data_IF_850463309399
#
_entry.id   IF_850463309399
#
_cell.length_a   1.000
_cell.length_b   1.000
_cell.length_c   1.000
_cell.angle_alpha   90.00
_cell.angle_beta   90.00
_cell.angle_gamma   90.00
#
_symmetry.space_group_name_H-M   'P 1'
#
loop_
_entity.id
_entity.type
_entity.pdbx_description
1 polymer ?
#
# COMPACT_ATOMS: atom_id res chain seq x y z
N UNK A 1 -42.55 -13.87 -3.65
CA UNK A 1 -41.40 -13.06 -2.48
C UNK A 1 -40.34 -13.03 -3.57
N UNK A 2 -39.99 -11.70 -3.33
CA UNK A 2 -38.75 -11.99 -4.18
C UNK A 2 -37.42 -11.59 -3.10
N UNK A 3 -36.39 -12.39 -3.31
CA UNK A 3 -35.21 -12.44 -2.94
C UNK A 3 -33.88 -12.33 -3.75
N UNK A 4 -32.75 -12.51 -3.49
CA UNK A 4 -31.61 -12.69 -4.33
C UNK A 4 -30.28 -13.32 -3.59
N UNK A 5 -29.76 -14.45 -3.92
CA UNK A 5 -28.33 -14.86 -4.11
C UNK A 5 -27.16 -14.28 -4.82
N UNK A 6 -25.98 -14.84 -4.41
CA UNK A 6 -24.49 -14.33 -4.90
C UNK A 6 -23.97 -16.24 -4.75
N UNK A 7 -23.05 -15.84 -5.62
CA UNK A 7 -22.13 -17.30 -5.20
C UNK A 7 -20.89 -16.48 -4.66
N UNK A 8 -20.37 -17.39 -3.86
CA UNK A 8 -19.11 -16.90 -2.85
C UNK A 8 -18.16 -18.44 -2.61
N UNK A 9 -17.52 -18.62 -3.11
CA UNK A 9 -17.01 -17.75 -4.74
C UNK A 9 -17.19 -19.10 -6.04
N UNK A 10 -17.37 -18.19 -6.98
CA UNK A 10 -17.33 -18.16 -8.67
C UNK A 10 -16.16 -17.40 -8.79
N UNK A 11 -14.24 -18.06 -8.75
CA UNK A 11 -13.51 -17.25 -9.48
C UNK A 11 -13.56 -17.28 -10.74
N UNK A 12 -14.12 -18.14 -11.44
CA UNK A 12 -13.78 -17.74 -13.39
C UNK A 12 -15.43 -17.99 -13.72
N UNK A 13 -16.01 -17.59 -14.90
CA UNK A 13 -15.11 -16.32 -15.38
C UNK A 13 -15.37 -14.92 -14.11
N UNK A 14 -16.70 -14.59 -13.27
CA UNK A 14 -17.23 -14.10 -12.52
C UNK A 14 -18.15 -14.70 -11.72
N UNK A 15 -18.36 -13.80 -10.26
CA UNK A 15 -19.94 -14.16 -9.47
C UNK A 15 -20.71 -14.28 -10.50
N UNK A 16 -21.86 -14.89 -9.64
CA UNK A 16 -23.24 -15.00 -10.35
C UNK A 16 -24.03 -14.50 -9.06
N UNK A 17 -24.74 -13.73 -9.88
CA UNK A 17 -26.10 -12.82 -8.86
C UNK A 17 -27.45 -13.76 -9.20
N UNK A 18 -28.15 -14.01 -7.96
CA UNK A 18 -29.32 -14.91 -8.71
C UNK A 18 -30.28 -14.42 -8.35
N UNK A 19 -31.52 -13.50 -9.36
CA UNK A 19 -32.69 -13.27 -8.73
C UNK A 19 -33.85 -14.30 -8.65
N UNK A 20 -34.98 -14.17 -8.08
CA UNK A 20 -36.10 -14.81 -8.18
C UNK A 20 -37.26 -13.85 -7.61
N UNK A 21 -38.13 -13.82 -8.03
CA UNK A 21 -39.54 -13.31 -8.00
C UNK A 21 -40.70 -14.01 -7.18
N UNK A 22 -40.38 -15.48 -7.20
CA UNK A 22 -41.66 -16.44 -6.83
C UNK A 22 -40.90 -17.45 -5.57
N UNK A 23 -40.32 -16.31 -4.48
CA UNK A 23 -40.04 -17.36 -3.74
C UNK A 23 -38.84 -18.41 -3.72
N UNK A 24 -38.13 -18.57 -4.90
CA UNK A 24 -37.02 -19.78 -5.16
C UNK A 24 -37.56 -20.53 -5.98
N UNK A 25 -39.16 -20.59 -6.20
CA UNK A 25 -39.29 -21.78 -7.41
C UNK A 25 -38.97 -21.66 -8.80
N UNK A 26 -38.35 -20.50 -9.31
CA UNK A 26 -37.70 -19.95 -10.29
C UNK A 26 -36.21 -19.03 -10.25
N UNK A 27 -35.05 -19.07 -10.86
CA UNK A 27 -34.31 -17.99 -10.63
C UNK A 27 -33.69 -17.50 -12.09
N UNK A 28 -33.05 -16.36 -12.18
CA UNK A 28 -32.65 -15.58 -13.20
C UNK A 28 -31.40 -15.55 -12.53
N UNK A 29 -30.10 -15.23 -13.88
CA UNK A 29 -28.69 -15.14 -13.70
C UNK A 29 -28.27 -13.59 -13.70
N UNK A 30 -27.52 -13.16 -13.50
CA UNK A 30 -26.92 -11.55 -13.47
C UNK A 30 -26.27 -11.86 -15.04
N UNK A 31 -25.53 -12.94 -15.27
CA UNK A 31 -24.59 -13.53 -16.41
C UNK A 31 -25.05 -14.92 -17.25
N UNK A 32 -24.67 -14.93 -18.16
CA UNK A 32 -24.52 -16.52 -18.79
C UNK A 32 -23.94 -16.46 -20.15
N UNK A 33 -23.10 -17.50 -20.49
CA UNK A 33 -22.51 -18.13 -21.36
C UNK A 33 -23.25 -17.69 -22.75
N UNK A 34 -22.61 -17.47 -24.06
CA UNK A 34 -23.49 -17.66 -25.33
C UNK A 34 -22.50 -18.93 -26.14
N UNK A 35 -21.42 -18.91 -25.66
CA UNK A 35 -20.06 -19.87 -25.88
C UNK A 35 -19.19 -19.84 -24.82
N UNK A 36 -18.07 -20.82 -24.70
CA UNK A 36 -17.17 -20.97 -23.66
C UNK A 36 -16.60 -19.44 -23.42
N UNK A 37 -16.10 -18.52 -24.84
CA UNK A 37 -15.46 -17.31 -24.10
C UNK A 37 -16.52 -15.65 -24.40
N UNK A 38 -17.98 -16.15 -24.53
CA UNK A 38 -18.44 -15.50 -24.26
C UNK A 38 -19.22 -15.28 -23.86
N UNK A 39 -20.18 -14.04 -23.12
CA UNK A 39 -21.38 -13.75 -21.71
C UNK A 39 -21.42 -12.86 -22.21
N UNK A 40 -22.86 -12.87 -21.77
CA UNK A 40 -24.28 -11.94 -21.86
C UNK A 40 -24.21 -11.76 -20.37
N UNK A 41 -24.40 -10.14 -20.00
CA UNK A 41 -24.95 -9.75 -18.58
C UNK A 41 -26.12 -8.75 -18.30
N UNK A 42 -26.91 -8.84 -17.28
CA UNK A 42 -27.73 -7.99 -16.97
C UNK A 42 -27.55 -6.52 -17.07
N UNK A 43 -26.15 -6.11 -16.66
CA UNK A 43 -26.58 -4.79 -16.51
C UNK A 43 -24.73 -4.74 -16.83
N UNK A 44 -24.65 -3.06 -17.10
CA UNK A 44 -22.88 -2.32 -17.24
C UNK A 44 -22.44 -2.09 -16.42
N UNK A 45 -21.31 -2.69 -15.98
CA UNK A 45 -20.62 -2.17 -14.59
C UNK A 45 -20.10 -0.86 -15.47
N UNK A 46 -19.86 0.01 -14.25
CA UNK A 46 -19.43 1.53 -14.36
C UNK A 46 -18.50 1.75 -12.61
N UNK A 47 -17.20 1.65 -12.99
CA UNK A 47 -16.06 1.67 -11.87
C UNK A 47 -15.60 3.03 -12.35
N UNK A 48 -16.02 4.16 -12.87
CA UNK A 48 -15.42 5.73 -12.49
C UNK A 48 -15.13 6.16 -11.80
N UNK A 49 -16.18 5.87 -10.15
CA UNK A 49 -15.78 6.29 -9.35
C UNK A 49 -14.35 5.79 -8.83
N UNK A 50 -13.86 4.50 -8.91
CA UNK A 50 -12.73 4.18 -8.54
C UNK A 50 -11.73 3.16 -10.12
N UNK A 51 -11.56 3.82 -10.36
CA UNK A 51 -10.99 3.50 -11.82
C UNK A 51 -10.21 2.45 -11.63
N UNK A 52 -9.33 2.14 -10.53
CA UNK A 52 -8.42 1.00 -10.34
C UNK A 52 -8.78 -0.11 -10.49
N UNK A 53 -10.34 -0.11 -10.35
CA UNK A 53 -10.69 -2.02 -10.55
C UNK A 53 -11.24 -2.37 -11.56
N UNK A 54 -10.64 -1.73 -12.44
CA UNK A 54 -9.85 -2.87 -13.81
C UNK A 54 -8.99 -3.08 -13.30
N UNK A 55 -8.17 -3.53 -12.25
CA UNK A 55 -6.74 -3.96 -12.00
C UNK A 55 -5.68 -3.70 -13.36
N UNK A 56 -5.69 -2.47 -14.09
CA UNK A 56 -4.85 -2.59 -15.36
C UNK A 56 -4.96 -3.74 -16.15
N UNK A 57 -6.11 -4.65 -16.04
CA UNK A 57 -6.27 -5.48 -17.33
C UNK A 57 -7.54 -5.08 -18.28
N UNK A 58 -7.81 -5.71 -19.13
CA UNK A 58 -8.27 -6.08 -20.30
C UNK A 58 -9.17 -7.17 -20.05
N UNK A 59 -10.39 -6.93 -21.23
CA UNK A 59 -11.21 -8.47 -21.16
C UNK A 59 -10.85 -9.53 -21.70
N UNK A 60 -10.47 -10.62 -21.48
CA UNK A 60 -10.34 -11.54 -21.83
C UNK A 60 -11.31 -13.10 -22.13
N UNK A 61 -12.00 -12.86 -23.17
CA UNK A 61 -13.23 -13.23 -23.23
C UNK A 61 -14.28 -13.24 -22.64
N UNK A 62 -15.20 -14.13 -21.52
CA UNK A 62 -15.84 -13.92 -20.90
C UNK A 62 -15.51 -13.25 -19.50
N UNK A 63 -14.59 -13.00 -19.28
CA UNK A 63 -13.80 -12.79 -18.13
C UNK A 63 -13.44 -11.34 -18.20
N UNK A 64 -14.59 -9.97 -17.60
CA UNK A 64 -14.45 -8.96 -18.20
C UNK A 64 -13.24 -8.40 -16.88
N UNK A 65 -12.30 -6.92 -17.38
CA UNK A 65 -11.54 -6.78 -16.35
C UNK A 65 -12.32 -6.11 -15.50
N UNK A 66 -13.56 -5.05 -15.68
CA UNK A 66 -14.27 -4.80 -14.53
C UNK A 66 -15.50 -5.99 -13.33
N UNK A 67 -15.13 -6.76 -12.68
CA UNK A 67 -15.75 -7.81 -12.56
C UNK A 67 -17.28 -7.71 -11.55
N UNK A 68 -18.42 -8.16 -11.53
CA UNK A 68 -19.30 -8.37 -10.80
C UNK A 68 -18.71 -8.19 -9.08
N UNK A 69 -17.56 -9.06 -9.00
CA UNK A 69 -17.12 -9.05 -7.96
C UNK A 69 -16.35 -10.15 -7.52
N UNK A 70 -16.16 -10.52 -6.20
CA UNK A 70 -15.56 -12.21 -5.60
C UNK A 70 -15.89 -11.82 -4.24
N UNK A 71 -15.78 -12.29 -3.07
CA UNK A 71 -16.25 -12.49 -2.05
C UNK A 71 -17.73 -12.11 -1.63
N UNK A 72 -18.64 -12.19 -2.58
CA UNK A 72 -19.86 -11.90 -2.36
C UNK A 72 -20.65 -11.93 -0.75
N UNK A 73 -19.98 -12.08 0.08
CA UNK A 73 -21.12 -12.70 0.92
C UNK A 73 -22.03 -11.53 1.55
N UNK A 74 -21.99 -10.44 1.46
CA UNK A 74 -23.00 -9.14 1.71
C UNK A 74 -23.47 -8.60 0.82
N UNK A 75 -24.94 -8.98 0.50
CA UNK A 75 -26.16 -8.17 -0.71
C UNK A 75 -27.18 -7.84 0.06
N UNK A 76 -27.55 -6.90 -0.40
CA UNK A 76 -29.12 -6.57 0.48
C UNK A 76 -29.65 -5.83 -0.69
N UNK A 77 -30.99 -6.46 -0.62
CA UNK A 77 -32.02 -5.16 -0.96
C UNK A 77 -32.77 -4.15 -0.13
N UNK A 78 -33.11 -2.59 -0.49
CA UNK A 78 -32.73 -2.30 0.61
C UNK A 78 -34.75 -2.76 0.69
N UNK A 79 -34.77 -2.49 1.69
CA UNK A 79 -36.66 -2.95 2.31
C UNK A 79 -37.69 -1.51 2.17
N UNK A 80 -36.76 -0.67 1.71
CA UNK A 80 -38.17 0.69 1.00
C UNK A 80 -37.69 0.89 -0.02
N UNK A 81 -36.74 0.25 -0.81
CA UNK A 81 -36.93 0.70 -2.07
C UNK A 81 -36.56 -0.76 -3.30
N UNK A 82 -37.71 -1.53 -4.00
CA UNK A 82 -37.04 -2.36 -4.96
C UNK A 82 -36.24 -2.25 -5.42
N UNK A 83 -36.13 -1.10 -6.03
CA UNK A 83 -35.03 -0.72 -7.09
C UNK A 83 -33.68 -0.47 -6.73
N UNK A 84 -33.27 -0.45 -5.50
CA UNK A 84 -32.11 -0.28 -4.77
C UNK A 84 -31.34 -1.60 -4.23
N UNK A 85 -29.82 -1.95 -4.26
CA UNK A 85 -29.37 -2.91 -4.04
C UNK A 85 -27.99 -2.65 -3.51
N UNK A 86 -27.42 -3.06 -2.73
CA UNK A 86 -25.77 -2.60 -2.65
C UNK A 86 -25.02 -4.40 -2.28
N UNK A 87 -24.18 -4.71 -2.65
CA UNK A 87 -23.21 -5.56 -2.08
C UNK A 87 -21.55 -5.17 -2.18
N UNK A 88 -21.21 -6.00 -0.90
CA UNK A 88 -19.79 -5.93 -0.68
C UNK A 88 -18.91 -6.70 -1.56
N UNK A 89 -18.03 -7.05 -1.80
CA UNK A 89 -16.41 -7.57 -2.69
C UNK A 89 -15.48 -7.36 -1.62
N UNK A 90 -14.20 -8.60 -2.10
CA UNK A 90 -12.74 -8.21 -1.43
C UNK A 90 -12.16 -7.01 -2.00
N UNK A 91 -13.07 -5.76 -2.42
CA UNK A 91 -12.02 -4.56 -3.30
C UNK A 91 -13.01 -3.16 -2.64
N UNK A 92 -14.34 -3.40 -3.05
CA UNK A 92 -15.54 -2.29 -3.37
C UNK A 92 -16.39 -2.59 -3.01
N UNK A 93 -17.29 -1.55 -2.81
CA UNK A 93 -19.21 -1.86 -2.46
C UNK A 93 -19.74 -1.68 -3.84
N UNK A 94 -21.00 -2.10 -4.41
CA UNK A 94 -21.93 -2.15 -5.95
C UNK A 94 -22.79 -1.56 -5.39
N UNK A 95 -23.65 -0.96 -6.34
CA UNK A 95 -25.04 -1.35 -5.84
C UNK A 95 -25.48 -0.66 -7.13
N UNK A 96 -26.90 -0.34 -6.95
CA UNK A 96 -27.56 0.25 -7.95
C UNK A 96 -28.93 0.67 -7.26
N UNK A 97 -29.65 1.37 -8.32
CA UNK A 97 -31.12 1.83 -8.10
C UNK A 97 -32.17 2.38 -9.29
N UNK A 98 -32.07 0.17 -9.78
CA UNK A 98 -32.63 0.43 -10.94
C UNK A 98 -32.51 -1.32 -11.15
N UNK A 99 -32.99 -2.24 -9.93
CA UNK A 99 -32.85 -3.21 -9.87
C UNK A 99 -34.07 -3.89 -10.63
N UNK A 100 -35.47 -3.02 -10.61
CA UNK A 100 -36.73 -4.08 -11.20
C UNK A 100 -36.39 -4.52 -12.45
N UNK A 101 -35.72 -3.69 -12.95
CA UNK A 101 -35.24 -3.71 -14.78
C UNK A 101 -34.96 -5.02 -15.01
N UNK A 102 -34.41 -5.22 -14.38
CA UNK A 102 -33.90 -7.12 -14.05
C UNK A 102 -35.20 -7.66 -14.66
N UNK A 103 -36.43 -7.50 -14.03
CA UNK A 103 -37.61 -8.98 -14.07
C UNK A 103 -38.09 -8.08 -15.51
N UNK A 104 -38.06 -6.99 -16.43
CA UNK A 104 -38.47 -7.20 -17.37
C UNK A 104 -38.01 -7.39 -18.47
N UNK A 105 -36.24 -7.24 -18.37
CA UNK A 105 -35.51 -8.19 -19.08
C UNK A 105 -35.77 -9.96 -19.66
N UNK A 106 -36.13 -10.41 -19.25
CA UNK A 106 -36.55 -12.12 -19.81
C UNK A 106 -35.21 -12.97 -19.60
N UNK A 107 -35.38 -13.55 -20.26
CA UNK A 107 -33.89 -14.66 -20.58
C UNK A 107 -32.98 -13.90 -21.34
N UNK A 108 -31.52 -14.16 -20.81
CA UNK A 108 -30.52 -13.62 -21.21
C UNK A 108 -30.29 -14.54 -22.59
N UNK A 109 -30.61 -15.59 -22.73
CA UNK A 109 -30.45 -16.26 -23.45
C UNK A 109 -31.51 -17.04 -24.25
N UNK A 110 -31.20 -17.28 -25.85
CA UNK A 110 -32.20 -18.33 -26.90
C UNK A 110 -31.30 -18.74 -27.64
N UNK A 111 -32.47 -19.45 -28.53
CA UNK A 111 -31.53 -20.13 -29.85
C UNK A 111 -32.45 -19.43 -31.05
N UNK A 112 -31.18 -19.52 -32.12
CA UNK A 112 -31.48 -18.99 -33.50
C UNK A 112 -32.00 -20.08 -34.14
N UNK A 113 -32.48 -19.98 -35.53
CA UNK A 113 -33.12 -20.78 -36.82
C UNK A 113 -32.20 -22.03 -36.91
N UNK A 114 -30.60 -22.21 -36.61
CA UNK A 114 -29.87 -23.06 -36.80
C UNK A 114 -30.00 -24.25 -35.51
N UNK A 115 -30.23 -23.56 -33.74
CA UNK A 115 -30.30 -24.40 -32.94
C UNK A 115 -28.83 -24.01 -32.18
N UNK A 116 -28.54 -22.86 -32.52
CA UNK A 116 -27.10 -22.53 -31.64
C UNK A 116 -27.93 -21.68 -30.66
N UNK A 117 -27.26 -21.45 -29.36
CA UNK A 117 -27.46 -20.41 -28.54
C UNK A 117 -26.73 -19.10 -28.96
N UNK A 118 -27.76 -18.31 -28.71
CA UNK A 118 -27.57 -16.67 -28.80
C UNK A 118 -28.09 -15.84 -27.50
N UNK A 119 -26.96 -14.68 -27.75
CA UNK A 119 -27.45 -13.60 -26.52
C UNK A 119 -28.97 -12.86 -27.25
N UNK A 120 -30.05 -12.74 -26.17
CA UNK A 120 -31.02 -12.01 -26.43
C UNK A 120 -30.98 -10.85 -25.99
N UNK A 121 -31.12 -9.63 -27.06
CA UNK A 121 -30.98 -8.19 -26.75
C UNK A 121 -32.28 -7.89 -25.88
N UNK A 122 -31.50 -7.04 -24.76
CA UNK A 122 -31.96 -6.79 -23.54
C UNK A 122 -31.81 -5.28 -23.05
N UNK A 123 -32.20 -4.43 -22.52
CA UNK A 123 -31.68 -3.01 -21.87
C UNK A 123 -31.07 -3.34 -21.02
N UNK A 124 -30.13 -3.05 -20.66
CA UNK A 124 -28.94 -3.20 -19.33
C UNK A 124 -29.33 -2.20 -18.66
N UNK A 125 -29.10 -2.61 -17.35
CA UNK A 125 -29.33 -0.89 -16.29
C UNK A 125 -27.90 -0.93 -16.04
N UNK A 126 -27.36 0.42 -15.27
CA UNK A 126 -26.03 0.36 -14.50
C UNK A 126 -26.06 0.25 -13.42
N UNK A 127 -24.95 -0.69 -12.92
CA UNK A 127 -23.88 -1.11 -11.36
C UNK A 127 -22.97 -0.07 -11.41
N UNK A 128 -22.83 0.67 -10.36
CA UNK A 128 -21.87 1.67 -10.43
C UNK A 128 -21.29 1.32 -8.42
N UNK A 129 -20.08 2.35 -8.25
CA UNK A 129 -19.94 2.33 -7.07
C UNK A 129 -20.02 2.64 -5.98
N UNK A 130 -20.54 2.01 -4.52
CA UNK A 130 -21.18 2.73 -3.43
C UNK A 130 -20.64 2.56 -2.17
N UNK A 131 -19.47 3.11 -2.66
CA UNK A 131 -18.32 2.90 -1.84
C UNK A 131 -17.47 4.30 -1.23
N UNK A 132 -17.82 5.16 -1.76
CA UNK A 132 -17.30 6.93 -1.68
C UNK A 132 -17.37 6.92 0.19
N UNK A 133 -16.15 7.32 0.51
CA UNK A 133 -15.88 7.89 2.35
C UNK A 133 -15.32 6.54 2.50
N UNK A 134 -15.44 5.38 1.57
CA UNK A 134 -15.07 3.98 2.83
C UNK A 134 -13.24 3.99 2.15
N UNK A 135 -12.45 4.04 3.13
CA UNK A 135 -11.00 3.96 3.34
C UNK A 135 -10.52 2.40 3.99
N UNK A 136 -10.63 1.90 3.35
CA UNK A 136 -9.89 0.11 4.06
C UNK A 136 -8.95 -0.31 3.77
N UNK A 137 -8.14 0.13 2.65
CA UNK A 137 -6.57 -0.25 2.62
C UNK A 137 -5.37 -0.24 3.48
N UNK A 138 -4.83 -1.46 4.01
CA UNK A 138 -3.80 -1.76 4.41
C UNK A 138 -2.28 -0.77 3.90
N UNK A 139 -2.34 0.26 4.52
CA UNK A 139 -1.18 0.91 3.83
C UNK A 139 0.30 0.21 4.21
N UNK A 140 1.39 0.14 3.35
CA UNK A 140 2.49 -0.52 3.49
C UNK A 140 4.07 0.44 4.04
N UNK A 141 3.70 1.40 2.75
CA UNK A 141 4.72 2.36 2.76
C UNK A 141 4.61 3.57 2.16
N UNK A 142 4.66 4.53 2.43
CA UNK A 142 4.90 5.87 1.83
C UNK A 142 5.86 6.91 1.19
N UNK A 143 6.11 7.31 0.02
CA UNK A 143 6.97 8.08 -0.33
C UNK A 143 6.59 9.71 -0.52
N UNK A 144 6.69 10.27 -0.06
CA UNK A 144 6.64 11.79 -0.37
C UNK A 144 7.42 12.83 -0.51
N UNK A 145 6.63 13.02 -2.61
CA UNK A 145 7.36 13.71 -3.16
C UNK A 145 8.07 15.07 -3.16
N UNK A 146 7.01 15.46 -2.65
CA UNK A 146 5.86 16.93 -2.76
C UNK A 146 5.54 17.07 -4.02
N UNK A 147 4.65 17.84 -3.61
CA UNK A 147 2.99 17.86 -5.02
C UNK A 147 3.07 16.26 -5.80
N UNK A 148 3.51 14.81 -4.83
CA UNK A 148 2.79 13.61 -5.30
C UNK A 148 3.21 13.01 -4.12
N UNK A 149 2.44 12.10 -3.99
CA UNK A 149 2.62 10.92 -2.73
C UNK A 149 2.34 9.94 -3.32
N UNK A 150 3.20 8.77 -3.39
CA UNK A 150 3.10 7.47 -3.80
C UNK A 150 3.31 6.65 -2.19
N UNK A 151 2.18 5.37 -3.05
CA UNK A 151 1.73 4.54 -1.37
C UNK A 151 2.06 3.25 -2.25
N UNK A 152 2.18 2.21 -1.21
CA UNK A 152 2.76 1.05 -1.34
C UNK A 152 1.81 0.30 -0.65
N UNK A 153 0.32 -0.35 -0.90
CA UNK A 153 -0.81 -1.06 -0.32
C UNK A 153 -0.89 -2.78 -0.55
N UNK A 154 -1.16 -3.17 0.40
CA UNK A 154 -1.45 -4.49 0.90
C UNK A 154 -3.13 -4.75 -0.23
N UNK A 155 -3.18 -5.57 -1.01
CA UNK A 155 -4.22 -6.11 -2.07
C UNK A 155 -4.47 -5.31 -3.21
N UNK A 156 -4.50 -4.38 -3.00
CA UNK A 156 -4.93 -3.19 -3.97
C UNK A 156 -3.55 -2.12 -5.12
N UNK A 157 -1.94 -3.19 -4.78
CA UNK A 157 -0.89 -2.58 -5.04
C UNK A 157 -0.26 -1.73 -4.75
N UNK A 158 -0.33 -0.71 -5.26
CA UNK A 158 0.12 0.77 -5.30
C UNK A 158 -0.10 1.72 -6.40
N UNK A 159 -0.51 3.23 -5.73
CA UNK A 159 -0.91 4.39 -6.52
C UNK A 159 0.08 6.12 -6.42
N UNK A 160 0.42 6.80 -7.68
CA UNK A 160 0.59 7.49 -7.47
C UNK A 160 -0.47 8.98 -7.54
N UNK A 161 -0.11 9.50 -6.02
CA UNK A 161 -1.39 10.69 -5.83
C UNK A 161 -0.98 11.89 -5.82
N UNK A 162 -1.58 12.52 -7.04
CA UNK A 162 -1.01 13.60 -7.77
C UNK A 162 -1.93 14.80 -7.34
N UNK A 163 -3.55 13.90 -7.19
CA UNK A 163 -4.57 14.57 -6.42
C UNK A 163 -4.71 13.89 -5.17
N UNK A 164 -4.78 14.42 -4.01
CA UNK A 164 -5.64 13.54 -2.43
C UNK A 164 -6.78 13.46 -2.79
N UNK A 165 -7.48 14.28 -3.62
CA UNK A 165 -8.87 14.09 -3.28
C UNK A 165 -9.47 13.10 -4.87
N UNK A 166 -8.86 12.57 -5.30
CA UNK A 166 -8.99 11.59 -6.26
C UNK A 166 -8.49 10.14 -6.12
N UNK A 167 -9.31 9.60 -7.07
CA UNK A 167 -9.19 8.19 -6.91
C UNK A 167 -8.01 8.27 -8.01
N UNK A 168 -7.38 7.67 -8.45
CA UNK A 168 -5.92 7.45 -8.97
C UNK A 168 -5.70 5.72 -9.97
N UNK A 169 -6.10 5.54 -10.67
CA UNK A 169 -5.21 3.91 -11.36
C UNK A 169 -3.90 3.46 -10.47
N UNK A 170 -4.05 1.74 -10.43
CA UNK A 170 -2.95 1.56 -10.00
C UNK A 170 -1.93 1.74 -10.70
N UNK A 171 -0.46 2.06 -9.71
CA UNK A 171 1.08 1.96 -11.13
C UNK A 171 1.32 0.15 -11.43
N UNK A 172 1.30 -0.40 -10.79
CA UNK A 172 1.44 -1.65 -11.09
C UNK A 172 0.62 -2.60 -10.93
N UNK A 173 -0.15 -3.89 -11.87
CA UNK A 173 -0.37 -5.23 -11.58
C UNK A 173 0.31 -6.11 -11.15
N UNK A 174 -0.54 -7.47 -10.37
CA UNK A 174 -0.01 -8.34 -9.98
C UNK A 174 1.03 -8.19 -8.58
N UNK A 175 0.95 -7.36 -7.88
CA UNK A 175 1.95 -7.08 -7.28
C UNK A 175 1.57 -5.98 -6.03
N UNK A 176 1.37 -6.91 -4.44
CA UNK A 176 1.21 -6.45 -3.54
C UNK A 176 2.37 -5.66 -2.81
N UNK A 177 2.17 -4.11 -3.03
CA UNK A 177 3.48 -2.99 -2.41
C UNK A 177 3.38 -3.08 -1.23
N UNK A 178 4.73 -3.61 -0.70
CA UNK A 178 5.43 -3.83 0.42
C UNK A 178 6.26 -2.48 0.99
N UNK A 179 7.47 -2.07 0.21
CA UNK A 179 8.24 -0.85 1.05
C UNK A 179 8.37 0.07 -0.40
N UNK A 180 8.51 1.33 0.04
CA UNK A 180 8.82 2.50 -0.87
C UNK A 180 10.55 3.12 -0.61
N UNK A 181 11.18 4.04 -1.43
CA UNK A 181 11.79 5.13 -1.24
C UNK A 181 12.21 5.58 -2.55
N UNK A 182 12.64 6.78 -2.49
CA UNK A 182 13.25 7.96 -3.54
C UNK A 182 14.97 8.20 -2.99
N UNK A 183 15.27 8.50 -4.28
CA UNK A 183 16.93 8.80 -4.16
C UNK A 183 16.88 10.98 -3.88
N UNK A 184 17.57 10.95 -2.79
CA UNK A 184 17.19 12.52 -2.22
C UNK A 184 17.81 13.52 -3.01
N UNK A 185 18.61 13.42 -4.25
CA UNK A 185 19.17 14.05 -4.64
C UNK A 185 17.93 14.08 -5.89
N UNK A 186 17.24 13.23 -6.61
CA UNK A 186 16.33 13.12 -7.83
C UNK A 186 15.14 12.47 -7.24
N UNK A 187 14.16 13.21 -7.18
CA UNK A 187 12.81 12.47 -6.38
C UNK A 187 12.01 12.07 -7.52
N UNK A 188 12.95 11.98 -8.85
CA UNK A 188 11.72 11.62 -10.12
C UNK A 188 12.35 9.92 -9.76
N UNK A 189 13.27 9.79 -9.38
CA UNK A 189 13.63 8.46 -8.96
C UNK A 189 13.14 7.63 -8.10
N UNK A 190 11.86 7.05 -7.93
CA UNK A 190 11.39 6.16 -7.25
C UNK A 190 11.64 4.50 -7.41
N UNK A 191 11.74 3.83 -5.97
CA UNK A 191 11.77 2.28 -6.08
C UNK A 191 11.09 1.84 -5.08
N UNK A 192 10.12 0.65 -5.42
CA UNK A 192 9.28 -0.06 -4.49
C UNK A 192 9.71 -1.72 -4.88
N UNK A 193 9.40 -2.43 -3.41
CA UNK A 193 9.19 -3.43 -3.29
C UNK A 193 8.04 -4.08 -2.93
N UNK A 194 7.71 -5.54 -3.26
CA UNK A 194 5.95 -5.65 -2.94
C UNK A 194 6.33 -7.66 -3.38
N UNK A 195 5.20 -8.26 -2.89
CA UNK A 195 4.94 -9.81 -2.68
C UNK A 195 4.25 -9.55 -4.44
N UNK A 196 4.89 -10.74 -5.12
CA UNK A 196 4.38 -11.07 -6.23
C UNK A 196 3.52 -12.08 -6.32
N UNK A 197 2.62 -13.05 -7.01
CA UNK A 197 2.09 -14.07 -7.03
C UNK A 197 3.12 -15.20 -7.85
N UNK A 198 3.49 -14.29 -9.05
CA UNK A 198 4.79 -14.92 -10.58
C UNK A 198 5.91 -15.83 -9.99
N UNK A 199 5.96 -16.70 -10.70
CA UNK A 199 7.86 -16.79 -10.31
C UNK A 199 8.68 -16.36 -11.23
N UNK A 200 8.27 -15.83 -12.39
CA UNK A 200 9.24 -15.00 -13.07
C UNK A 200 8.92 -13.18 -13.05
N UNK A 201 8.01 -12.94 -11.92
CA UNK A 201 8.02 -11.49 -12.13
C UNK A 201 9.04 -10.69 -11.02
N UNK A 202 9.65 -9.63 -11.45
CA UNK A 202 10.90 -8.93 -10.47
C UNK A 202 9.68 -8.87 -8.62
N UNK A 203 10.17 -8.75 -7.59
CA UNK A 203 9.87 -7.73 -6.48
C UNK A 203 10.00 -6.57 -6.51
N UNK A 204 11.09 -5.85 -6.80
CA UNK A 204 11.74 -4.49 -7.03
C UNK A 204 11.24 -4.03 -8.62
N UNK A 205 10.04 -2.86 -8.75
CA UNK A 205 10.11 -2.14 -9.68
C UNK A 205 10.44 -0.71 -9.29
N UNK A 206 10.64 -0.29 -10.21
CA UNK A 206 11.44 1.22 -9.95
C UNK A 206 10.58 2.29 -11.63
N UNK A 207 10.42 3.53 -11.03
CA UNK A 207 10.76 4.44 -11.72
C UNK A 207 11.34 5.88 -11.96
N UNK A 208 11.44 6.40 -13.03
CA UNK A 208 12.30 7.25 -12.88
C UNK A 208 11.88 8.83 -13.53
N UNK A 209 10.38 9.08 -13.38
CA UNK A 209 10.06 9.87 -13.97
C UNK A 209 8.84 10.39 -13.24
N UNK A 210 9.32 10.23 -11.70
CA UNK A 210 8.35 10.66 -10.61
C UNK A 210 7.16 9.87 -10.10
N UNK A 211 7.03 8.03 -11.18
CA UNK A 211 6.08 7.50 -10.18
C UNK A 211 5.09 7.50 -11.64
N UNK A 212 5.59 8.17 -12.52
CA UNK A 212 4.51 8.32 -13.52
C UNK A 212 4.24 6.79 -14.73
N UNK A 213 5.57 6.30 -15.01
CA UNK A 213 5.93 5.19 -15.65
C UNK A 213 6.38 4.27 -14.98
N UNK A 214 6.35 2.75 -14.62
CA UNK A 214 7.08 1.73 -13.05
C UNK A 214 7.67 0.52 -14.51
N UNK A 215 8.94 0.10 -14.36
CA UNK A 215 9.27 -1.10 -14.56
C UNK A 215 9.84 -1.93 -13.85
N UNK A 216 10.04 -3.13 -14.06
CA UNK A 216 10.17 -4.20 -13.33
C UNK A 216 11.89 -4.09 -13.24
N UNK A 217 12.30 -4.91 -11.94
CA UNK A 217 13.68 -5.84 -12.20
C UNK A 217 13.36 -6.81 -12.68
N UNK A 218 15.18 -7.83 -12.34
CA UNK A 218 15.22 -8.58 -12.98
C UNK A 218 14.83 -9.35 -11.52
N UNK A 219 14.26 -10.80 -11.29
CA UNK A 219 13.98 -11.41 -10.17
C UNK A 219 14.99 -12.09 -9.77
N UNK A 220 15.88 -11.77 -8.26
CA UNK A 220 16.82 -12.66 -7.55
C UNK A 220 16.25 -14.20 -7.82
N UNK A 221 17.00 -15.42 -8.30
CA UNK A 221 16.45 -16.64 -8.25
C UNK A 221 16.62 -17.12 -6.93
N UNK A 222 15.15 -18.04 -6.68
CA UNK A 222 15.81 -18.78 -5.53
C UNK A 222 14.29 -17.95 -4.20
N UNK A 223 14.00 -16.71 -4.97
CA UNK A 223 13.01 -15.53 -4.16
C UNK A 223 11.89 -15.94 -3.51
N UNK A 224 11.14 -16.58 -3.09
CA UNK A 224 9.73 -17.14 -2.53
C UNK A 224 8.67 -15.86 -3.19
N UNK A 225 7.30 -16.58 -3.92
CA UNK A 225 6.81 -15.97 -4.13
C UNK A 225 6.06 -15.00 -2.13
N UNK A 226 5.43 -14.13 -2.61
CA UNK A 226 5.18 -13.39 -0.83
C UNK A 226 6.42 -12.47 0.00
N UNK A 227 7.56 -12.30 -0.95
CA UNK A 227 8.77 -11.99 -0.66
C UNK A 227 9.14 -10.35 -0.29
N UNK A 228 8.01 -9.59 -0.07
CA UNK A 228 8.50 -8.23 -0.57
C UNK A 228 8.95 -7.45 -0.45
N UNK A 229 9.09 -7.57 1.21
CA UNK A 229 10.85 -7.22 1.88
C UNK A 229 11.06 -5.41 1.75
N UNK A 230 12.07 -4.94 2.33
CA UNK A 230 12.26 -3.57 2.56
C UNK A 230 13.29 -3.31 1.45
N UNK A 231 13.11 -2.22 0.58
CA UNK A 231 14.12 -1.75 -0.49
C UNK A 231 14.53 -0.27 0.15
N UNK A 232 15.77 -0.13 -0.56
CA UNK A 232 16.81 1.39 -0.42
C UNK A 232 16.88 2.17 -1.67
N UNK A 233 17.00 2.52 -1.69
CA UNK A 233 17.54 3.48 -2.58
C UNK A 233 18.80 4.74 -2.37
N UNK A 234 20.22 4.84 -2.38
CA UNK A 234 21.07 5.53 -2.20
C UNK A 234 20.89 7.04 -2.80
N UNK A 235 21.29 8.32 -2.27
CA UNK A 235 20.32 9.48 -1.66
C UNK A 235 21.16 10.13 -3.55
N UNK A 236 22.01 9.50 -4.05
CA UNK A 236 22.66 10.03 -5.20
C UNK A 236 22.20 8.86 -6.35
N UNK A 237 20.76 7.70 -5.90
CA UNK A 237 20.50 7.09 -7.01
C UNK A 237 21.62 5.85 -7.40
N UNK A 238 22.91 5.88 -6.81
CA UNK A 238 24.01 5.03 -7.37
C UNK A 238 23.96 3.54 -7.33
N UNK A 239 22.45 3.17 -6.07
CA UNK A 239 22.38 1.79 -6.01
C UNK A 239 21.32 1.48 -5.27
N UNK A 240 21.02 0.60 -5.61
CA UNK A 240 19.40 -0.17 -4.76
C UNK A 240 19.88 -1.22 -3.51
N UNK A 241 19.24 -0.99 -2.53
CA UNK A 241 19.63 -1.96 -1.81
C UNK A 241 18.17 -2.94 -1.10
N UNK A 242 18.13 -4.20 -2.07
CA UNK A 242 17.39 -5.13 -1.35
C UNK A 242 17.12 -5.80 -0.82
N UNK A 243 16.27 -6.13 0.85
CA UNK A 243 16.43 -7.26 1.47
C UNK A 243 15.23 -7.82 1.61
N UNK A 244 14.76 -8.79 0.95
CA UNK A 244 13.68 -9.88 0.34
C UNK A 244 13.31 -10.20 1.67
N UNK A 245 11.59 -9.92 2.33
CA UNK A 245 11.09 -11.08 3.09
C UNK A 245 10.65 -12.02 3.45
N UNK A 246 10.40 -13.16 4.15
CA UNK A 246 9.96 -14.17 4.31
C UNK A 246 10.56 -15.37 4.09
N UNK A 247 11.99 -15.11 4.05
CA UNK A 247 13.10 -15.85 3.24
C UNK A 247 14.49 -15.79 4.22
N UNK A 248 14.97 -16.50 3.95
CA UNK A 248 16.65 -16.54 4.42
C UNK A 248 17.80 -16.27 3.32
N UNK A 249 17.37 -16.04 2.21
CA UNK A 249 18.03 -15.37 1.24
C UNK A 249 19.01 -13.60 1.89
N UNK A 250 19.82 -13.54 1.77
CA UNK A 250 20.81 -12.59 2.14
C UNK A 250 20.02 -10.92 1.26
N UNK A 251 20.58 -10.07 1.70
CA UNK A 251 20.00 -8.82 1.09
C UNK A 251 21.30 -8.88 -0.04
N UNK A 252 20.40 -7.87 -1.26
CA UNK A 252 20.83 -7.71 -2.27
C UNK A 252 21.17 -6.56 -2.75
N UNK A 253 21.88 -6.19 -3.61
CA UNK A 253 22.64 -4.88 -4.52
C UNK A 253 22.59 -5.21 -5.41
N UNK A 254 22.17 -3.57 -6.04
CA UNK A 254 21.98 -3.53 -7.66
C UNK A 254 22.39 -2.16 -7.99
N UNK A 255 23.34 -2.16 -9.13
CA UNK A 255 24.15 -0.52 -9.35
C UNK A 255 23.35 -0.05 -11.13
N UNK A 256 22.67 -0.87 -11.26
CA UNK A 256 22.43 -0.88 -12.80
C UNK A 256 20.75 -0.85 -13.41
N UNK A 257 19.68 -0.29 -11.75
CA UNK A 257 18.70 0.01 -11.55
C UNK A 257 17.96 -1.26 -11.70
N UNK A 258 18.50 -2.41 -11.12
CA UNK A 258 17.93 -3.54 -10.85
C UNK A 258 18.00 -4.91 -11.79
N UNK A 259 18.93 -4.44 -13.02
CA UNK A 259 19.11 -5.37 -14.43
C UNK A 259 19.80 -6.37 -13.68
N UNK A 260 20.88 -6.08 -12.70
CA UNK A 260 21.74 -7.43 -11.92
C UNK A 260 22.00 -7.39 -10.54
N UNK A 261 21.92 -8.04 -9.53
CA UNK A 261 21.95 -8.58 -8.52
C UNK A 261 22.65 -8.84 -8.16
N UNK A 262 23.79 -8.41 -7.20
CA UNK A 262 24.61 -8.93 -5.86
C UNK A 262 24.42 -9.29 -4.49
N UNK A 263 24.51 -10.15 -3.95
CA UNK A 263 24.94 -10.69 -2.29
C UNK A 263 25.33 -9.42 -1.53
N UNK A 264 24.63 -8.62 -0.86
CA UNK A 264 25.09 -7.86 -0.14
C UNK A 264 25.98 -8.93 1.33
N UNK A 265 27.25 -8.20 1.57
CA UNK A 265 28.34 -8.69 2.86
C UNK A 265 28.09 -8.17 3.95
N UNK A 266 27.63 -9.02 5.26
CA UNK A 266 27.58 -8.44 6.53
C UNK A 266 26.49 -8.17 7.34
N UNK A 267 25.40 -8.44 6.42
CA UNK A 267 23.74 -8.08 6.86
C UNK A 267 23.19 -9.72 7.29
N UNK A 268 22.53 -9.63 8.33
CA UNK A 268 21.71 -11.18 8.31
C UNK A 268 20.21 -10.57 7.14
N UNK A 269 19.40 -11.87 6.66
CA UNK A 269 18.53 -12.27 6.05
C UNK A 269 17.77 -10.85 6.48
N UNK A 270 16.73 -10.52 6.08
CA UNK A 270 15.28 -9.52 6.75
C UNK A 270 15.78 -8.36 7.31
N UNK A 271 17.21 -8.14 7.14
CA UNK A 271 17.22 -6.71 7.94
C UNK A 271 16.82 -5.56 7.46
N UNK A 272 15.99 -4.45 8.32
CA UNK A 272 15.48 -3.47 7.89
C UNK A 272 16.63 -2.64 7.23
N UNK A 273 16.36 -2.05 5.84
CA UNK A 273 17.43 -0.84 5.43
C UNK A 273 16.92 0.36 4.91
N UNK A 274 17.74 1.33 5.09
CA UNK A 274 17.47 2.51 4.91
C UNK A 274 19.03 3.35 4.33
N UNK A 275 18.53 4.25 3.01
CA UNK A 275 19.69 5.22 2.56
C UNK A 275 20.05 6.35 3.76
N UNK A 276 21.21 6.58 3.69
CA UNK A 276 21.51 8.52 4.32
C UNK A 276 20.35 9.34 2.93
N UNK A 277 20.08 10.31 3.52
CA UNK A 277 19.55 11.40 2.48
C UNK A 277 20.65 12.31 2.06
N UNK A 278 21.66 12.17 2.49
CA UNK A 278 22.66 13.12 2.11
C UNK A 278 23.68 12.24 1.32
N UNK A 279 24.52 11.37 1.60
CA UNK A 279 25.37 10.78 1.64
C UNK A 279 25.18 9.73 0.77
N UNK A 280 25.23 9.52 -0.56
CA UNK A 280 25.01 8.42 -1.66
C UNK A 280 26.01 6.88 -1.14
N UNK A 281 26.82 6.78 -0.58
CA UNK A 281 27.60 6.24 -0.08
C UNK A 281 27.07 5.51 1.18
N UNK A 282 26.69 6.21 2.05
CA UNK A 282 25.89 5.57 2.63
C UNK A 282 24.40 5.14 2.98
N UNK A 283 24.54 3.46 3.54
CA UNK A 283 23.43 2.86 3.92
C UNK A 283 23.22 2.38 5.11
N UNK A 284 22.17 2.92 5.81
CA UNK A 284 22.01 1.88 7.18
C UNK A 284 21.33 0.69 7.24
N UNK A 285 21.58 -0.31 8.05
CA UNK A 285 20.27 -1.36 8.54
C UNK A 285 20.38 -1.64 9.71
N UNK A 286 19.38 -2.25 10.37
CA UNK A 286 19.14 -2.65 11.73
C UNK A 286 18.13 -4.28 11.65
N UNK A 287 18.59 -5.36 12.70
CA UNK A 287 18.53 -6.64 12.80
C UNK A 287 18.13 -7.07 14.34
N UNK A 288 17.58 -7.17 15.04
CA UNK A 288 17.69 -8.25 16.81
C UNK A 288 18.82 -7.05 17.52
N UNK A 289 18.03 -5.74 17.28
CA UNK A 289 18.78 -4.89 18.57
C UNK A 289 20.26 -4.26 17.97
N UNK A 290 20.43 -4.94 16.92
CA UNK A 290 22.25 -4.52 16.13
C UNK A 290 21.97 -3.43 14.91
N UNK A 291 22.89 -2.50 15.10
CA UNK A 291 22.33 -1.50 13.96
C UNK A 291 24.11 -1.59 12.81
N UNK A 292 23.69 -1.61 12.31
CA UNK A 292 25.09 -1.77 11.02
C UNK A 292 24.73 -0.51 9.98
N UNK A 293 26.10 -0.26 9.39
CA UNK A 293 26.58 0.36 7.98
C UNK A 293 27.47 0.17 7.23
N UNK A 294 27.17 0.53 6.17
CA UNK A 294 27.76 0.62 4.97
C UNK A 294 28.53 1.85 4.26
N UNK A 295 29.51 2.45 3.70
CA UNK A 295 29.94 3.56 3.30
C UNK A 295 30.46 3.12 1.94
N UNK A 296 30.06 1.89 1.26
CA UNK A 296 30.65 1.91 -0.10
C UNK A 296 29.04 1.49 -0.84
N UNK A 297 28.13 2.48 -0.57
CA UNK A 297 26.57 1.96 -1.55
C UNK A 297 25.97 1.00 -1.02
N UNK A 298 26.33 0.22 -0.25
CA UNK A 298 25.38 -0.42 0.36
C UNK A 298 26.03 -2.16 -0.13
N UNK A 299 27.09 -2.20 -0.43
CA UNK A 299 27.90 -3.65 -0.91
C UNK A 299 28.32 -4.84 0.04
N UNK A 300 28.50 -3.68 1.34
CA UNK A 300 29.21 -4.35 2.62
C UNK A 300 28.94 -3.20 3.62
N UNK A 301 28.23 -3.89 4.65
CA UNK A 301 28.08 -3.17 5.83
C UNK A 301 28.95 -3.85 7.78
N UNK A 302 29.34 -3.54 8.45
CA UNK A 302 29.38 -3.79 9.92
C UNK A 302 28.97 -3.33 10.60
N UNK A 303 28.95 -4.11 11.56
CA UNK A 303 28.23 -3.65 13.03
C UNK A 303 29.04 -3.06 13.58
N UNK A 304 28.23 -1.27 13.67
CA UNK A 304 28.26 -0.53 14.54
C UNK A 304 28.96 -0.48 15.81
N UNK A 305 28.72 -1.69 16.59
CA UNK A 305 28.42 -1.74 18.10
C UNK A 305 28.06 -1.19 19.01
N UNK A 306 26.73 -0.20 18.60
CA UNK A 306 25.86 0.05 19.48
C UNK A 306 25.20 -0.76 20.35
N UNK A 307 25.06 -0.51 21.50
CA UNK A 307 24.58 -1.48 22.29
C UNK A 307 22.73 -0.31 23.12
N UNK A 308 22.26 -0.96 24.01
CA UNK A 308 21.14 -0.58 24.14
C UNK A 308 19.93 -0.09 23.22
N UNK A 309 19.95 -0.79 22.54
CA UNK A 309 19.03 -0.46 21.09
C UNK A 309 17.98 -1.55 21.57
N UNK A 310 16.14 -1.54 21.75
CA UNK A 310 15.37 -2.57 21.60
C UNK A 310 15.78 -3.89 20.48
N UNK A 311 16.17 -5.04 20.73
CA UNK A 311 15.65 -5.88 20.33
C UNK A 311 14.52 -6.90 19.55
N UNK A 312 13.38 -6.28 19.59
CA UNK A 312 12.82 -6.96 19.03
C UNK A 312 11.47 -5.68 19.32
N UNK A 313 10.24 -5.78 18.46
CA UNK A 313 9.31 -4.21 18.63
C UNK A 313 9.80 -3.07 18.03
N UNK A 314 10.41 -3.23 17.16
CA UNK A 314 10.93 -1.98 16.20
C UNK A 314 10.46 -2.79 14.26
N UNK A 315 9.75 -1.37 13.84
CA UNK A 315 8.70 -1.42 12.87
C UNK A 315 9.66 -0.80 11.54
N UNK A 316 10.21 0.23 12.68
CA UNK A 316 10.68 1.44 11.47
C UNK A 316 12.04 2.15 12.40
N UNK A 317 12.48 2.25 10.90
CA UNK A 317 13.93 3.44 11.15
C UNK A 317 13.92 4.32 10.17
N UNK A 318 14.28 5.81 10.56
CA UNK A 318 14.10 6.41 9.10
C UNK A 318 15.55 7.38 9.54
N UNK A 319 15.91 8.25 7.86
CA UNK A 319 17.53 8.75 8.52
C UNK A 319 16.67 10.28 7.39
N UNK A 320 17.61 11.35 8.66
CA UNK A 320 16.71 12.65 8.58
C UNK A 320 17.22 13.18 7.13
N UNK A 321 16.47 13.83 6.33
CA UNK A 321 16.42 14.44 5.28
C UNK A 321 17.37 15.91 5.32
N UNK A 322 18.70 16.14 4.80
CA UNK A 322 19.68 17.17 4.71
C UNK A 322 20.30 17.27 6.04
N UNK A 323 20.44 15.97 6.72
CA UNK A 323 21.23 15.65 8.24
C UNK A 323 21.93 14.27 7.84
N UNK A 324 23.45 14.72 7.72
CA UNK A 324 24.40 12.97 7.42
C UNK A 324 24.19 12.67 8.42
N UNK A 325 24.16 11.09 8.48
CA UNK A 325 24.57 10.63 9.67
C UNK A 325 22.93 10.28 11.02
N UNK A 326 22.26 11.37 10.87
CA UNK A 326 20.71 11.56 11.54
C UNK A 326 20.03 10.30 11.15
N UNK A 327 19.82 9.40 12.26
CA UNK A 327 19.34 8.02 12.26
C UNK A 327 17.94 8.07 13.29
N UNK A 328 16.87 8.07 13.64
CA UNK A 328 16.10 7.66 14.48
C UNK A 328 15.34 6.11 14.32
N UNK A 329 15.28 5.65 15.38
CA UNK A 329 14.74 4.44 15.45
C UNK A 329 13.47 4.44 16.43
N UNK A 330 12.76 3.49 16.34
CA UNK A 330 11.38 3.30 17.10
C UNK A 330 11.21 2.07 17.83
N UNK A 331 10.78 2.16 19.22
CA UNK A 331 10.31 0.61 19.55
C UNK A 331 9.09 1.25 20.58
N UNK A 332 8.59 -0.57 20.03
CA UNK A 332 7.03 -0.08 20.79
C UNK A 332 7.00 -1.53 21.42
N UNK A 333 7.71 -2.36 22.10
CA UNK A 333 7.72 -3.61 22.78
C UNK A 333 6.72 -3.34 23.77
N UNK A 334 6.01 -4.36 24.13
CA UNK A 334 5.04 -4.73 25.45
C UNK A 334 5.70 -5.51 26.07
N UNK A 335 6.55 -5.90 26.25
CA UNK A 335 7.03 -7.14 26.77
C UNK A 335 8.61 -5.62 27.91
N UNK A 336 8.37 -6.18 29.44
CA UNK A 336 8.96 -5.03 30.48
C UNK A 336 10.39 -5.17 30.13
N UNK A 337 10.90 -5.76 29.71
CA UNK A 337 12.49 -5.98 29.53
C UNK A 337 13.20 -5.79 28.76
N UNK A 338 12.23 -5.26 27.25
CA UNK A 338 12.71 -4.69 25.95
C UNK A 338 12.40 -3.33 26.07
N UNK A 339 13.28 -2.32 26.19
CA UNK A 339 13.47 -0.94 25.96
C UNK A 339 12.54 -0.28 25.11
N UNK A 340 11.63 0.78 25.37
CA UNK A 340 10.94 1.22 24.92
C UNK A 340 11.17 2.82 24.47
N UNK A 341 10.24 3.49 23.40
CA UNK A 341 10.33 4.96 23.11
C UNK A 341 11.56 5.08 21.51
N UNK A 342 11.98 6.71 21.89
CA UNK A 342 12.11 6.65 20.30
C UNK A 342 14.20 6.95 20.43
N UNK A 343 14.61 6.80 19.68
CA UNK A 343 16.25 7.03 19.72
C UNK A 343 16.73 7.64 18.49
N UNK A 344 17.66 8.23 18.81
CA UNK A 344 18.31 9.50 17.87
C UNK A 344 19.91 9.44 18.03
N UNK A 345 20.30 9.12 16.48
CA UNK A 345 21.82 9.08 16.29
C UNK A 345 22.34 10.25 15.63
N UNK A 346 23.10 10.98 15.83
CA UNK A 346 23.72 11.83 14.88
C UNK A 346 25.30 11.84 14.45
N UNK A 347 25.58 10.54 14.80
CA UNK A 347 27.00 9.89 14.52
C UNK A 347 26.80 8.58 13.03
N UNK A 348 25.74 8.37 12.73
CA UNK A 348 25.36 7.04 11.62
C UNK A 348 25.53 5.96 12.13
N UNK A 349 24.61 5.93 13.30
CA UNK A 349 23.96 4.67 14.19
C UNK A 349 25.20 4.39 15.56
N UNK A 350 26.38 5.08 15.87
CA UNK A 350 27.57 4.49 16.34
C UNK A 350 26.83 4.75 18.16
N UNK A 351 26.58 5.99 18.10
CA UNK A 351 25.89 6.41 19.42
C UNK A 351 24.76 6.56 19.34
N UNK A 352 24.05 6.38 20.47
CA UNK A 352 22.34 6.60 20.53
C UNK A 352 22.13 7.38 21.38
N UNK A 353 20.79 8.18 21.71
CA UNK A 353 20.62 9.32 22.51
C UNK A 353 18.40 8.52 22.94
N UNK A 354 18.20 8.11 23.65
CA UNK A 354 17.11 7.80 23.94
C UNK A 354 16.28 8.91 24.31
N UNK A 355 15.00 9.62 23.62
CA UNK A 355 14.31 10.90 24.01
C UNK A 355 13.60 10.27 25.23
N UNK A 356 13.72 11.07 26.04
CA UNK A 356 13.32 11.07 27.61
C UNK A 356 11.82 11.26 27.11
N UNK A 357 11.29 12.43 26.88
CA UNK A 357 9.62 12.37 26.60
C UNK A 357 9.05 11.66 25.78
N UNK A 358 9.85 10.74 25.20
CA UNK A 358 8.86 9.69 24.10
C UNK A 358 8.97 8.09 25.30
N UNK A 359 7.13 7.84 25.75
CA UNK A 359 7.31 6.90 26.35
C UNK A 359 7.85 5.60 25.43
N UNK A 360 6.89 5.44 24.35
CA UNK A 360 6.67 4.73 23.02
C UNK A 360 6.87 5.17 21.70
N UNK A 361 7.58 4.85 20.90
CA UNK A 361 7.68 5.42 19.10
C UNK A 361 6.97 3.74 18.41
N UNK A 362 6.03 4.08 17.59
CA UNK A 362 5.75 3.38 16.57
C UNK A 362 6.51 3.12 15.30
N UNK A 363 6.32 4.62 14.64
CA UNK A 363 6.34 5.34 13.72
C UNK A 363 7.29 6.82 13.54
N UNK A 364 8.46 6.98 12.78
CA UNK A 364 8.62 8.23 12.59
C UNK A 364 8.89 8.71 11.27
N UNK A 365 9.02 9.94 10.66
CA UNK A 365 8.72 10.29 9.39
C UNK A 365 9.22 12.42 9.26
N UNK A 366 9.54 12.47 7.92
CA UNK A 366 10.24 14.08 8.25
C UNK A 366 9.71 14.63 7.47
N UNK A 367 9.49 15.89 7.78
CA UNK A 367 8.76 16.84 6.29
C UNK A 367 9.70 18.39 6.45
N UNK A 368 8.82 19.16 5.62
CA UNK A 368 9.48 20.30 5.34
C UNK A 368 9.65 20.84 6.94
N UNK A 369 11.15 21.65 7.43
CA UNK A 369 10.89 22.46 8.57
C UNK A 369 10.28 23.60 8.74
N UNK A 370 10.25 24.39 9.50
CA UNK A 370 9.33 25.21 10.91
C UNK A 370 10.01 26.64 10.05
N UNK A 371 11.44 26.75 10.00
CA UNK A 371 12.13 27.46 9.87
C UNK A 371 13.21 27.78 8.47
N UNK A 372 13.80 28.32 7.63
CA UNK A 372 14.83 28.39 6.76
C UNK A 372 16.13 27.70 7.45
N UNK A 373 16.22 26.84 7.05
CA UNK A 373 17.68 25.95 7.09
C UNK A 373 17.47 24.86 8.47
N UNK A 374 16.02 24.75 9.17
CA UNK A 374 15.87 24.44 10.40
C UNK A 374 16.19 22.53 10.26
N UNK A 375 16.04 22.09 11.26
CA UNK A 375 15.63 20.69 11.00
C UNK A 375 14.43 20.41 10.92
N UNK A 376 14.47 19.26 9.84
CA UNK A 376 13.00 18.51 9.30
C UNK A 376 12.20 18.72 10.60
N UNK A 377 10.98 18.86 10.03
CA UNK A 377 9.62 18.78 10.95
C UNK A 377 9.47 17.25 11.32
N UNK A 378 9.80 16.77 12.61
CA UNK A 378 9.70 15.56 12.98
C UNK A 378 7.94 14.78 13.41
N UNK A 379 7.53 14.03 12.48
CA UNK A 379 6.26 13.35 13.20
C UNK A 379 6.47 11.52 13.50
N UNK A 380 5.53 11.59 14.36
CA UNK A 380 5.64 10.17 15.07
C UNK A 380 4.42 9.90 15.42
N UNK A 381 4.70 8.44 15.26
CA UNK A 381 3.35 7.85 15.70
C UNK A 381 3.79 7.43 17.27
N UNK A 382 3.39 7.82 17.99
CA UNK A 382 3.85 7.52 19.66
C UNK A 382 2.98 7.95 20.93
N UNK A 383 3.69 7.23 21.85
CA UNK A 383 3.54 7.99 23.43
C UNK A 383 4.01 9.10 23.84
N UNK A 384 3.62 10.25 24.07
CA UNK A 384 4.11 11.08 24.61
C UNK A 384 4.00 11.71 25.69
N UNK A 385 4.54 11.88 27.30
CA UNK A 385 3.89 12.28 28.48
C UNK A 385 2.40 11.32 28.92
N UNK A 386 2.46 10.20 28.40
CA UNK A 386 1.80 9.07 28.71
C UNK A 386 0.45 9.63 27.66
N UNK A 387 0.49 10.70 26.97
CA UNK A 387 -0.95 10.58 25.58
C UNK A 387 -0.35 9.96 24.34
N UNK A 388 -1.42 8.64 24.08
CA UNK A 388 -1.17 8.21 22.56
C UNK A 388 -1.72 9.02 22.03
N UNK A 389 -1.32 9.02 20.22
CA UNK A 389 -1.34 10.27 19.02
C UNK A 389 -0.13 10.32 18.43
N UNK A 390 -0.59 11.03 17.64
CA UNK A 390 0.19 11.29 16.46
C UNK A 390 0.94 13.10 16.89
N UNK A 391 2.06 13.03 16.60
CA UNK A 391 3.18 14.47 17.23
C UNK A 391 3.92 14.35 16.66
N UNK A 392 3.91 16.36 16.26
CA UNK A 392 5.21 16.63 15.47
C UNK A 392 6.35 17.18 16.66
N UNK A 393 7.55 17.49 16.05
CA UNK A 393 8.35 18.13 16.77
C UNK A 393 9.40 18.98 15.89
N UNK A 394 9.44 20.28 16.12
CA UNK A 394 10.11 21.23 14.93
C UNK A 394 11.66 21.92 15.86
N UNK A 395 12.06 20.98 16.74
CA UNK A 395 13.29 21.13 17.36
C UNK A 395 14.24 20.48 17.44
N UNK A 396 13.92 19.52 16.85
CA UNK A 396 14.88 18.58 16.68
C UNK A 396 14.44 17.18 17.51
N UNK A 397 13.41 17.07 18.10
CA UNK A 397 12.79 15.96 19.15
C UNK A 397 13.02 16.73 20.10
N UNK A 398 13.16 18.00 21.10
CA UNK A 398 13.39 17.98 22.47
C UNK A 398 11.89 18.61 22.67
N UNK A 399 10.91 19.28 22.10
CA UNK A 399 9.47 19.40 22.26
C UNK A 399 8.92 18.77 21.44
N UNK A 400 7.32 18.29 21.82
CA UNK A 400 6.38 17.72 20.84
C UNK A 400 4.85 17.92 21.06
N UNK A 401 4.64 18.25 20.07
CA UNK A 401 2.90 18.78 20.36
C UNK A 401 2.19 17.41 19.49
N UNK A 402 1.06 17.13 20.10
CA UNK A 402 -0.09 16.18 19.81
C UNK A 402 -0.88 17.13 18.52
N UNK A 403 -0.84 16.34 17.07
CA UNK A 403 -1.40 17.08 15.95
C UNK A 403 -2.74 16.59 15.66
N UNK A 404 -3.06 15.37 16.62
CA UNK A 404 -4.63 14.52 16.51
C UNK A 404 -5.49 15.33 17.51
N UNK A 405 -6.41 14.77 17.56
CA UNK A 405 -7.28 14.82 18.64
C UNK A 405 -8.10 13.31 18.76
N UNK A 406 -8.93 13.29 19.91
CA UNK A 406 -9.72 12.43 20.51
C UNK A 406 -11.04 11.21 19.40
N UNK A 407 -11.06 12.68 18.39
CA UNK A 407 -12.05 12.15 17.65
C UNK A 407 -11.24 11.56 16.28
N UNK A 408 -10.44 11.71 16.33
CA UNK A 408 -9.37 11.37 15.01
C UNK A 408 -8.21 10.85 15.44
N UNK A 409 -8.79 9.48 16.18
CA UNK A 409 -7.28 8.38 16.86
C UNK A 409 -6.92 7.01 15.85
N UNK A 410 -8.10 6.55 14.92
CA UNK A 410 -8.02 5.51 13.76
C UNK A 410 -7.66 4.37 14.42
N UNK A 411 -7.51 3.87 15.26
CA UNK A 411 -6.73 2.76 16.41
C UNK A 411 -5.58 2.44 15.83
N UNK A 412 -5.29 1.31 15.51
CA UNK A 412 -3.55 0.85 15.43
C UNK A 412 -2.93 2.05 13.70
N UNK A 413 -2.55 2.70 13.66
CA UNK A 413 -2.06 3.55 12.60
C UNK A 413 -0.70 2.93 12.28
N UNK A 414 0.23 1.92 13.00
CA UNK A 414 1.42 1.28 12.37
C UNK A 414 2.28 2.17 12.17
N UNK A 415 3.57 1.89 11.75
CA UNK A 415 4.89 2.60 11.52
C UNK A 415 4.60 3.52 10.32
N UNK A 416 3.78 3.68 9.37
CA UNK A 416 4.07 4.07 8.37
C UNK A 416 3.45 5.71 8.39
N UNK A 417 4.41 6.55 8.87
CA UNK A 417 3.90 8.00 8.57
C UNK A 417 5.49 9.11 8.17
N UNK A 418 5.00 9.89 7.25
CA UNK A 418 5.47 10.74 6.61
C UNK A 418 5.17 12.48 6.52
N UNK A 419 6.21 13.47 6.86
CA UNK A 419 5.67 14.62 6.33
C UNK A 419 5.98 14.94 4.69
N UNK A 420 4.95 16.14 4.27
CA UNK A 420 5.13 16.66 3.22
C UNK A 420 6.86 17.24 3.18
N UNK A 421 7.71 17.10 2.28
CA UNK A 421 8.50 17.49 2.22
C UNK A 421 8.93 19.19 1.33
N UNK A 422 7.34 19.43 0.83
CA UNK A 422 7.54 21.23 -0.16
C UNK A 422 6.16 21.53 1.46
N UNK A 423 5.67 20.92 2.02
CA UNK A 423 4.73 21.75 2.64
C UNK A 423 4.29 21.39 3.91
N UNK A 424 4.58 22.84 5.11
CA UNK A 424 5.43 22.61 6.38
C UNK A 424 4.09 22.46 6.78
N UNK A 425 4.62 21.56 8.22
CA UNK A 425 2.55 21.13 8.94
C UNK A 425 2.30 19.75 8.20
N UNK A 426 2.00 19.70 6.97
CA UNK A 426 1.72 18.48 6.37
C UNK A 426 2.09 17.01 6.78
N UNK A 427 1.54 16.15 7.12
CA UNK A 427 1.79 15.20 7.40
C UNK A 427 0.91 13.93 6.72
N UNK A 428 1.10 12.43 6.44
CA UNK A 428 0.42 11.38 5.47
C UNK A 428 0.76 10.23 6.69
N UNK A 429 -0.31 9.59 6.80
CA UNK A 429 -0.17 8.49 7.90
C UNK A 429 -0.59 7.50 7.44
N UNK A 430 -0.23 6.15 7.57
CA UNK A 430 -1.54 4.82 7.14
C UNK A 430 -2.35 4.76 8.26
N UNK A 431 -3.77 4.39 8.37
CA UNK A 431 -4.35 4.51 9.33
C UNK A 431 -5.77 3.22 8.49
N UNK A 432 -6.96 4.28 8.36
CA UNK A 432 -8.54 3.54 7.78
C UNK A 432 -8.22 3.72 5.94
N UNK A 433 -7.31 3.57 5.84
CA UNK A 433 -6.10 4.11 4.42
C UNK A 433 -4.99 5.14 4.59
N UNK A 434 -5.12 6.00 4.04
CA UNK A 434 -4.52 6.74 3.78
C UNK A 434 -4.93 8.18 4.85
N UNK A 435 -4.67 8.76 5.75
CA UNK A 435 -5.12 9.79 6.37
C UNK A 435 -3.82 10.73 5.89
N UNK A 436 -4.25 12.11 5.64
CA UNK A 436 -3.15 13.56 5.93
C UNK A 436 -3.80 14.17 6.50
N UNK A 437 -3.66 15.51 6.93
CA UNK A 437 -3.64 16.28 8.11
C UNK A 437 -2.46 17.72 7.49
N UNK A 438 -3.33 18.77 8.15
CA UNK A 438 -3.00 20.30 7.92
C UNK A 438 -2.93 20.54 9.24
N UNK A 439 -1.68 21.77 9.32
CA UNK A 439 -2.47 23.16 10.21
C UNK A 439 -3.44 23.98 9.63
N UNK A 440 -4.25 23.97 11.11
CA UNK A 440 -5.38 24.91 10.73
C UNK A 440 -5.27 26.47 10.86
#
# INVERSE_FOLDING_TARGET
GTLMASTCNNWGPDEILFRSTDSGATWSLSWDLVSENVRTDRFAMDSTGSPWLTWLGADNGASYAVKHGWMIEALAIDPHDSDRIMWGTGATVWGTESLTQWDAQGDLIGENEAGERVALPIDKFTVGVRAEGIEMTAVRDLAALGGALVSAKGDVNGFVHTDLDRAEPMFRKDWSGYSLDYAASDRDIVVGSGDVGSDTAGHVTYSTDRGRTWQDTTRVAGTPNGAGGVVAITADAAAIVWSPGNTTLAPVRSTDLGRTWTPVQGLPAQARVRSDRVDGSVVYAYSGGRFYRSTDAGATFADTGATGLPAEGVDDFRTAPGRNGHVWLCGRSDKAEVPKGLWHSKDGGATWTRLAAVDLAIGVGFGKSASRNGYPAIYATATVGGQEGFFRSTDGGATWCRINDDAHQWGFAGSVITGDPEIYGRVYLSARGIVYGDIA
#
